data_IF_408766559714
#
_entry.id   IF_408766559714
#
_cell.length_a   1.000
_cell.length_b   1.000
_cell.length_c   1.000
_cell.angle_alpha   90.00
_cell.angle_beta   90.00
_cell.angle_gamma   90.00
#
_symmetry.space_group_name_H-M   'P 1'
#
loop_
_entity.id
_entity.type
_entity.pdbx_description
1 polymer ?
#
# COMPACT_ATOMS: atom_id res chain seq x y z
N UNK A 1 59.39 -89.22 52.24
CA UNK A 1 58.91 -87.86 52.08
C UNK A 1 58.99 -87.41 53.68
N UNK A 2 59.61 -86.44 53.88
CA UNK A 2 60.19 -85.90 55.50
C UNK A 2 58.88 -85.34 55.57
N UNK A 3 59.02 -84.84 56.94
CA UNK A 3 57.91 -83.53 57.12
C UNK A 3 57.88 -82.25 57.24
N UNK A 4 59.72 -81.99 57.02
CA UNK A 4 59.68 -80.61 56.36
C UNK A 4 59.79 -80.12 54.97
N UNK A 5 59.96 -81.54 54.29
CA UNK A 5 59.47 -80.96 52.62
C UNK A 5 57.87 -80.89 52.37
N UNK A 6 57.07 -81.58 53.25
CA UNK A 6 55.58 -81.28 53.04
C UNK A 6 55.55 -79.95 53.32
N UNK A 7 55.87 -79.55 54.67
CA UNK A 7 55.62 -78.00 55.51
C UNK A 7 56.34 -77.46 54.44
N UNK A 8 57.53 -77.45 53.54
CA UNK A 8 58.04 -76.31 52.48
C UNK A 8 56.85 -76.24 51.69
N UNK A 9 56.51 -77.70 50.57
CA UNK A 9 55.63 -77.34 49.83
C UNK A 9 54.29 -76.81 50.84
N UNK A 10 53.66 -76.76 51.12
CA UNK A 10 52.72 -76.58 52.05
C UNK A 10 52.94 -75.24 52.24
N UNK A 11 53.97 -74.51 52.26
CA UNK A 11 53.59 -72.78 52.28
C UNK A 11 54.08 -71.87 51.37
N UNK A 12 54.87 -73.04 50.41
CA UNK A 12 54.84 -72.57 48.99
C UNK A 12 53.62 -72.45 47.91
N UNK A 13 52.55 -73.14 48.13
CA UNK A 13 51.83 -73.38 47.40
C UNK A 13 51.02 -72.21 47.95
N UNK A 14 50.82 -72.44 49.60
CA UNK A 14 49.79 -71.13 50.02
C UNK A 14 49.97 -69.85 49.29
N UNK A 15 51.81 -69.22 49.28
CA UNK A 15 52.37 -68.19 48.88
C UNK A 15 51.61 -67.88 47.36
N UNK A 16 52.02 -68.89 46.28
CA UNK A 16 50.91 -68.77 45.26
C UNK A 16 49.95 -68.65 45.02
N UNK A 17 49.12 -69.34 45.47
CA UNK A 17 47.54 -69.15 46.04
C UNK A 17 47.41 -67.36 46.62
N UNK A 18 48.09 -67.20 47.30
CA UNK A 18 48.16 -65.93 48.57
C UNK A 18 48.60 -64.61 47.07
N UNK A 19 49.35 -64.94 46.30
CA UNK A 19 49.71 -63.81 45.23
C UNK A 19 48.47 -63.95 44.17
N UNK A 20 47.91 -64.63 43.99
CA UNK A 20 47.04 -65.05 42.91
C UNK A 20 45.79 -63.88 43.15
N UNK A 21 45.32 -64.92 44.47
CA UNK A 21 43.81 -64.00 44.99
C UNK A 21 44.37 -62.36 44.83
N UNK A 22 45.94 -62.15 45.55
CA UNK A 22 45.56 -60.67 45.57
C UNK A 22 45.49 -59.73 44.17
N UNK A 23 46.27 -60.32 43.26
CA UNK A 23 46.32 -60.05 41.65
C UNK A 23 45.12 -59.69 41.31
N UNK A 24 44.22 -61.04 41.63
CA UNK A 24 42.55 -61.17 40.93
C UNK A 24 41.85 -59.75 41.91
N UNK A 25 42.16 -59.92 42.97
CA UNK A 25 41.15 -58.47 43.63
C UNK A 25 41.25 -57.30 43.36
N UNK A 26 43.16 -57.03 43.13
CA UNK A 26 43.54 -55.89 42.13
C UNK A 26 42.71 -55.56 40.97
N UNK A 27 42.95 -56.45 39.87
CA UNK A 27 41.87 -56.66 38.45
C UNK A 27 40.10 -56.16 38.98
N UNK A 28 39.75 -56.91 39.65
CA UNK A 28 38.70 -56.76 39.85
C UNK A 28 38.07 -55.02 40.03
N UNK A 29 38.74 -54.90 41.45
CA UNK A 29 38.77 -53.14 41.82
C UNK A 29 39.21 -52.40 40.59
N UNK A 30 40.12 -52.66 39.49
CA UNK A 30 40.40 -51.91 38.54
C UNK A 30 39.26 -51.70 37.36
N UNK A 31 38.58 -53.08 37.14
CA UNK A 31 37.44 -53.11 36.50
C UNK A 31 36.27 -52.32 36.96
N UNK A 32 36.31 -52.70 38.35
CA UNK A 32 34.70 -51.75 39.29
C UNK A 32 35.12 -50.44 38.60
N UNK A 33 35.73 -50.02 38.82
CA UNK A 33 36.26 -48.33 38.83
C UNK A 33 36.34 -47.62 36.75
N UNK A 34 36.19 -48.68 36.53
CA UNK A 34 36.49 -48.89 34.89
C UNK A 34 34.82 -48.48 34.52
N UNK A 35 34.24 -49.22 34.91
CA UNK A 35 32.23 -49.45 34.71
C UNK A 35 31.72 -48.21 35.16
N UNK A 36 32.47 -47.77 36.84
CA UNK A 36 31.83 -46.59 37.74
C UNK A 36 31.73 -45.37 36.21
N UNK A 37 33.44 -45.36 35.77
CA UNK A 37 33.65 -44.28 34.60
C UNK A 37 32.81 -44.17 33.58
N UNK A 38 32.12 -45.63 32.98
CA UNK A 38 31.73 -45.15 31.82
C UNK A 38 30.33 -45.14 32.30
N UNK A 39 29.66 -45.56 33.51
CA UNK A 39 28.06 -45.32 33.84
C UNK A 39 27.92 -43.14 34.05
N UNK A 40 29.17 -43.30 34.24
CA UNK A 40 29.18 -41.23 34.63
C UNK A 40 29.20 -40.75 33.42
N UNK A 41 29.81 -41.30 32.74
CA UNK A 41 29.73 -40.74 30.91
C UNK A 41 28.27 -41.33 30.17
N UNK A 42 28.30 -42.34 30.57
CA UNK A 42 26.99 -42.37 29.95
C UNK A 42 25.58 -41.65 30.93
N UNK A 43 25.95 -41.30 32.06
CA UNK A 43 24.60 -40.37 32.29
C UNK A 43 24.54 -39.34 31.70
N UNK A 44 25.73 -38.69 31.90
CA UNK A 44 25.96 -37.69 31.39
C UNK A 44 25.65 -37.23 29.77
N UNK A 45 25.70 -38.48 29.04
CA UNK A 45 25.17 -38.52 27.83
C UNK A 45 23.78 -38.05 27.83
N UNK A 46 23.02 -39.09 28.41
CA UNK A 46 21.61 -39.17 28.94
C UNK A 46 21.34 -38.08 28.93
N UNK A 47 21.58 -36.85 29.82
CA UNK A 47 21.00 -35.56 30.52
C UNK A 47 20.90 -34.49 29.32
N UNK A 48 22.07 -34.98 28.39
CA UNK A 48 22.31 -34.17 27.16
C UNK A 48 21.33 -34.31 25.83
N UNK A 49 21.01 -35.82 26.27
CA UNK A 49 20.10 -36.16 24.99
C UNK A 49 18.55 -35.82 25.37
N UNK A 50 18.24 -35.67 26.74
CA UNK A 50 17.01 -35.41 27.32
C UNK A 50 16.82 -33.84 27.11
N UNK A 51 18.19 -32.87 27.53
CA UNK A 51 17.80 -31.99 26.61
C UNK A 51 18.08 -31.14 25.39
N UNK A 52 18.38 -31.97 24.37
CA UNK A 52 18.08 -31.89 23.05
C UNK A 52 17.03 -32.24 22.46
N UNK A 53 16.44 -33.21 22.89
CA UNK A 53 14.69 -33.72 22.94
C UNK A 53 13.65 -32.49 23.79
N UNK A 54 14.42 -32.03 24.63
CA UNK A 54 13.10 -30.94 24.58
C UNK A 54 13.41 -29.54 23.83
N UNK A 55 14.48 -29.64 23.51
CA UNK A 55 14.77 -28.29 22.30
C UNK A 55 14.27 -28.52 21.10
N UNK A 56 13.96 -29.78 20.93
CA UNK A 56 13.35 -30.23 19.40
C UNK A 56 12.09 -30.54 19.28
N UNK A 57 11.50 -30.39 20.68
CA UNK A 57 10.45 -30.32 20.53
C UNK A 57 9.62 -29.11 20.54
N UNK A 58 10.21 -28.32 21.12
CA UNK A 58 10.14 -26.24 21.25
C UNK A 58 10.21 -26.02 19.76
N UNK A 59 11.00 -26.56 19.10
CA UNK A 59 11.34 -26.22 17.72
C UNK A 59 10.69 -26.71 17.02
N UNK A 60 9.80 -27.84 17.03
CA UNK A 60 8.38 -28.52 16.68
C UNK A 60 7.23 -27.52 17.16
N UNK A 61 6.88 -27.02 17.72
CA UNK A 61 5.97 -25.92 18.02
C UNK A 61 6.00 -24.79 17.44
N UNK A 62 7.14 -24.40 16.73
CA UNK A 62 7.27 -22.60 16.30
C UNK A 62 7.12 -23.42 15.07
N UNK A 63 7.71 -23.94 14.52
CA UNK A 63 7.18 -24.75 13.61
C UNK A 63 5.77 -24.66 13.02
N UNK A 64 4.97 -25.31 13.80
CA UNK A 64 3.39 -25.62 13.97
C UNK A 64 2.56 -24.01 13.84
N UNK A 65 3.02 -23.12 14.84
CA UNK A 65 2.52 -21.79 14.74
C UNK A 65 2.80 -21.15 13.44
N UNK A 66 4.69 -21.33 13.03
CA UNK A 66 4.79 -20.89 11.17
C UNK A 66 3.88 -20.85 10.13
N UNK A 67 3.06 -22.80 10.61
CA UNK A 67 2.89 -23.37 9.26
C UNK A 67 1.53 -22.61 9.47
N UNK A 68 0.30 -22.45 10.42
CA UNK A 68 -0.59 -21.60 11.08
C UNK A 68 -0.48 -20.46 10.39
N UNK A 69 0.24 -19.55 10.53
CA UNK A 69 0.62 -18.33 10.07
C UNK A 69 0.50 -18.15 8.87
N UNK A 70 1.23 -18.67 8.38
CA UNK A 70 1.85 -19.34 6.84
C UNK A 70 0.09 -18.83 5.82
N UNK A 71 -0.52 -19.96 6.73
CA UNK A 71 -2.19 -20.78 5.92
C UNK A 71 -2.98 -19.48 6.13
N UNK A 72 -2.88 -18.73 7.13
CA UNK A 72 -3.46 -17.67 6.94
C UNK A 72 -3.24 -16.31 6.55
N UNK A 73 -1.55 -15.92 5.92
CA UNK A 73 -1.26 -15.33 5.13
C UNK A 73 -2.01 -15.19 3.52
N UNK A 74 -1.84 -16.68 3.59
CA UNK A 74 -2.04 -17.01 2.07
C UNK A 74 -3.47 -16.45 1.66
N UNK A 75 -4.57 -16.96 2.98
CA UNK A 75 -5.71 -16.99 2.83
C UNK A 75 -5.97 -15.17 2.60
N UNK A 76 -5.56 -14.49 2.91
CA UNK A 76 -5.38 -13.00 3.35
C UNK A 76 -5.07 -12.60 1.86
N UNK A 77 -4.21 -13.12 1.16
CA UNK A 77 -2.99 -12.43 0.01
C UNK A 77 -4.36 -12.81 -1.00
N UNK A 78 -5.51 -14.49 -1.29
CA UNK A 78 -6.32 -14.62 -2.31
C UNK A 78 -7.57 -13.33 -1.57
N UNK A 79 -7.66 -13.23 -0.68
CA UNK A 79 -8.87 -12.18 -0.62
C UNK A 79 -8.68 -10.63 -1.22
N UNK A 80 -7.18 -10.31 -0.94
CA UNK A 80 -7.00 -8.79 -1.36
C UNK A 80 -6.42 -9.03 -3.02
N UNK A 81 -6.14 -9.88 -3.57
CA UNK A 81 -6.10 -10.20 -4.88
C UNK A 81 -7.85 -10.17 -5.78
N UNK A 82 -8.57 -10.46 -4.67
CA UNK A 82 -9.94 -11.12 -5.46
C UNK A 82 -10.44 -9.12 -5.47
N UNK A 83 -10.04 -8.45 -4.28
CA UNK A 83 -10.18 -6.95 -4.07
C UNK A 83 -9.66 -6.02 -5.11
N UNK A 84 -8.63 -6.31 -5.23
CA UNK A 84 -7.82 -5.45 -6.55
C UNK A 84 -8.26 -5.78 -7.63
N UNK A 85 -8.37 -7.23 -8.24
CA UNK A 85 -9.35 -7.08 -9.55
C UNK A 85 -10.94 -6.16 -9.17
N UNK A 86 -11.53 -6.16 -8.19
CA UNK A 86 -12.78 -5.55 -8.17
C UNK A 86 -12.37 -3.79 -8.43
N UNK A 87 -11.72 -3.74 -8.27
CA UNK A 87 -11.25 -1.90 -7.84
C UNK A 87 -10.52 -2.03 -9.38
N UNK A 88 -9.56 -2.86 -9.76
CA UNK A 88 -9.56 -2.96 -11.70
C UNK A 88 -10.70 -2.75 -12.13
N UNK A 89 -11.76 -3.53 -12.57
CA UNK A 89 -13.04 -3.10 -12.98
C UNK A 89 -13.74 -1.51 -12.46
N UNK A 90 -13.38 -1.21 -11.72
CA UNK A 90 -14.12 -0.36 -10.87
C UNK A 90 -13.41 1.26 -12.02
N UNK A 91 -12.43 1.36 -12.12
CA UNK A 91 -11.25 2.26 -12.43
C UNK A 91 -11.64 1.84 -13.56
N UNK A 92 -11.87 1.31 -14.90
CA UNK A 92 -12.01 0.88 -16.00
C UNK A 92 -13.42 1.28 -16.09
N UNK A 93 -14.69 1.20 -15.32
CA UNK A 93 -15.73 2.31 -15.84
C UNK A 93 -15.49 3.70 -15.16
N UNK A 94 -14.93 3.62 -14.23
CA UNK A 94 -14.73 5.07 -13.97
C UNK A 94 -14.02 6.36 -15.22
N UNK A 95 -13.02 5.24 -16.18
CA UNK A 95 -12.16 5.84 -16.93
C UNK A 95 -13.18 6.12 -18.21
N UNK A 96 -14.42 5.31 -18.53
CA UNK A 96 -15.36 5.51 -19.60
C UNK A 96 -16.37 6.73 -19.41
N UNK A 97 -16.24 6.92 -18.29
CA UNK A 97 -17.49 7.84 -17.80
C UNK A 97 -17.07 9.45 -17.92
N UNK A 98 -15.66 9.31 -17.71
CA UNK A 98 -14.85 10.36 -17.46
C UNK A 98 -14.53 10.56 -18.52
N UNK A 99 -14.40 9.71 -20.06
CA UNK A 99 -14.45 9.91 -21.54
C UNK A 99 -15.27 10.88 -21.77
N UNK A 100 -16.81 10.31 -21.41
CA UNK A 100 -18.32 10.85 -21.83
C UNK A 100 -18.33 11.92 -21.14
N UNK A 101 -18.29 12.52 -19.87
CA UNK A 101 -18.47 13.70 -19.83
C UNK A 101 -17.18 14.49 -20.12
N UNK A 102 -15.89 14.33 -20.03
CA UNK A 102 -15.43 15.27 -21.52
C UNK A 102 -15.35 15.56 -22.54
N UNK A 103 -16.49 14.78 -23.20
CA UNK A 103 -16.83 15.22 -24.57
C UNK A 103 -18.24 15.89 -24.47
N UNK A 104 -18.75 15.73 -23.57
CA UNK A 104 -20.00 16.33 -23.15
C UNK A 104 -19.56 17.75 -22.86
N UNK A 105 -18.77 18.21 -22.25
CA UNK A 105 -18.09 19.60 -21.49
C UNK A 105 -18.08 19.96 -22.78
N UNK A 106 -16.84 19.39 -23.68
CA UNK A 106 -16.63 20.42 -25.43
C UNK A 106 -17.48 20.54 -25.99
N UNK A 107 -18.63 19.37 -26.21
CA UNK A 107 -19.51 20.12 -26.74
C UNK A 107 -21.01 21.11 -26.31
N UNK A 108 -20.25 21.59 -24.92
CA UNK A 108 -21.57 22.54 -23.71
C UNK A 108 -20.23 23.76 -24.42
N UNK A 109 -19.26 23.52 -23.84
CA UNK A 109 -18.48 24.66 -24.34
C UNK A 109 -18.61 25.47 -25.73
N UNK A 110 -18.47 24.74 -26.62
CA UNK A 110 -18.79 25.24 -28.11
C UNK A 110 -20.02 25.72 -28.24
N UNK A 111 -21.32 25.04 -27.52
CA UNK A 111 -22.12 25.37 -28.09
C UNK A 111 -22.43 27.63 -27.16
N UNK A 112 -21.86 27.50 -25.99
CA UNK A 112 -21.81 28.90 -25.16
C UNK A 112 -21.01 29.48 -26.08
N UNK A 113 -19.75 29.19 -26.57
CA UNK A 113 -19.06 29.98 -27.47
C UNK A 113 -20.17 30.93 -28.49
N UNK A 114 -20.64 29.95 -29.48
CA UNK A 114 -21.39 29.95 -30.22
C UNK A 114 -22.74 31.31 -30.27
N UNK A 115 -23.01 30.66 -28.73
CA UNK A 115 -24.29 31.46 -28.19
C UNK A 115 -23.59 33.05 -28.14
N UNK A 116 -22.70 33.07 -27.61
CA UNK A 116 -22.01 34.32 -26.90
C UNK A 116 -21.40 35.35 -28.37
N UNK A 117 -21.38 34.20 -29.42
CA UNK A 117 -20.95 35.27 -30.52
C UNK A 117 -22.17 35.45 -30.84
N UNK A 118 -23.04 34.47 -31.15
CA UNK A 118 -24.62 35.02 -31.82
C UNK A 118 -25.00 36.69 -30.77
N UNK A 119 -25.22 36.73 -29.19
CA UNK A 119 -25.71 37.61 -28.64
C UNK A 119 -24.38 38.62 -29.14
N UNK A 120 -23.46 38.69 -29.41
CA UNK A 120 -22.69 39.95 -29.32
C UNK A 120 -22.70 40.07 -31.24
N UNK A 121 -23.22 39.41 -32.06
CA UNK A 121 -23.50 40.26 -33.40
C UNK A 121 -24.14 41.70 -33.64
N UNK A 122 -25.37 41.90 -32.56
CA UNK A 122 -25.46 43.43 -33.26
C UNK A 122 -24.98 44.14 -32.37
N UNK A 123 -23.87 44.02 -31.16
CA UNK A 123 -23.80 44.92 -30.37
C UNK A 123 -22.21 46.17 -31.64
N UNK A 124 -22.52 46.83 -31.97
CA UNK A 124 -22.07 47.77 -32.20
C UNK A 124 -21.08 48.32 -31.64
N UNK A 125 -19.63 47.94 -31.22
CA UNK A 125 -18.55 49.20 -30.58
C UNK A 125 -18.12 50.20 -30.43
N UNK A 126 -18.55 51.56 -30.29
CA UNK A 126 -18.14 53.05 -30.51
C UNK A 126 -16.49 53.22 -30.15
N UNK A 127 -15.77 53.13 -31.07
CA UNK A 127 -14.14 53.71 -30.73
C UNK A 127 -14.08 54.93 -30.91
N UNK A 128 -13.39 56.00 -29.69
CA UNK A 128 -13.30 57.16 -30.30
C UNK A 128 -14.33 58.22 -29.66
N UNK A 129 -15.47 57.87 -29.02
CA UNK A 129 -15.91 58.89 -28.34
C UNK A 129 -15.74 59.73 -27.14
N UNK A 130 -15.70 61.16 -26.96
CA UNK A 130 -15.50 61.62 -26.25
C UNK A 130 -15.67 62.07 -24.55
N UNK A 131 -15.22 61.73 -24.08
CA UNK A 131 -15.46 60.74 -22.77
C UNK A 131 -16.14 62.32 -21.76
N UNK A 132 -17.32 62.68 -22.11
CA UNK A 132 -17.71 63.81 -21.32
C UNK A 132 -18.14 64.02 -19.32
N UNK A 133 -18.33 64.97 -18.99
CA UNK A 133 -18.28 65.07 -17.49
C UNK A 133 -19.10 63.86 -16.54
N UNK A 134 -20.21 64.26 -17.34
CA UNK A 134 -21.60 63.63 -17.16
C UNK A 134 -22.18 62.99 -18.16
N UNK A 135 -21.62 61.34 -18.64
CA UNK A 135 -22.84 61.04 -19.50
C UNK A 135 -23.73 59.87 -19.00
N UNK A 136 -24.74 60.61 -18.80
CA UNK A 136 -26.58 60.01 -18.92
C UNK A 136 -26.72 59.32 -20.44
N UNK A 137 -27.58 58.20 -19.56
CA UNK A 137 -28.27 57.19 -20.42
C UNK A 137 -28.99 58.16 -21.91
N UNK A 138 -29.55 59.35 -21.38
CA UNK A 138 -30.32 60.14 -22.61
C UNK A 138 -29.26 60.69 -23.72
N UNK A 139 -28.13 61.09 -22.93
CA UNK A 139 -26.76 61.89 -24.07
C UNK A 139 -26.21 60.77 -24.76
N UNK A 140 -26.14 59.54 -24.20
CA UNK A 140 -25.72 58.55 -25.32
C UNK A 140 -26.49 58.42 -26.26
N UNK A 141 -27.97 58.00 -25.89
CA UNK A 141 -28.62 58.49 -27.26
C UNK A 141 -28.91 58.96 -28.23
N UNK A 142 -28.85 60.26 -27.71
CA UNK A 142 -28.38 61.38 -28.41
C UNK A 142 -27.39 61.35 -29.27
N UNK A 143 -26.35 61.02 -28.89
CA UNK A 143 -25.09 60.90 -29.27
C UNK A 143 -25.14 59.97 -30.66
N UNK A 144 -25.94 58.46 -30.19
CA UNK A 144 -25.90 57.38 -31.05
C UNK A 144 -27.11 57.83 -32.34
N UNK A 145 -27.49 58.64 -31.85
CA UNK A 145 -28.95 59.10 -32.51
C UNK A 145 -28.12 60.23 -34.03
N UNK A 146 -27.35 60.90 -33.44
CA UNK A 146 -26.56 62.07 -34.41
C UNK A 146 -25.77 61.33 -35.15
N UNK A 147 -24.88 60.30 -34.68
CA UNK A 147 -24.10 59.30 -35.74
C UNK A 147 -24.61 59.11 -36.81
N UNK A 148 -25.93 58.15 -36.53
CA UNK A 148 -26.76 57.51 -37.20
C UNK A 148 -27.25 58.31 -38.31
N UNK A 149 -27.97 59.48 -38.13
CA UNK A 149 -28.15 60.03 -39.09
C UNK A 149 -26.96 61.19 -40.08
N UNK A 150 -26.07 61.18 -39.36
CA UNK A 150 -24.75 61.80 -40.20
C UNK A 150 -24.34 60.66 -41.07
N UNK A 151 -24.27 59.44 -40.85
CA UNK A 151 -23.95 58.24 -41.58
C UNK A 151 -24.79 58.30 -42.73
N UNK A 152 -26.24 57.77 -42.77
CA UNK A 152 -27.47 57.31 -43.08
C UNK A 152 -27.01 58.64 -44.46
N UNK A 153 -27.37 59.63 -43.97
CA UNK A 153 -26.84 61.23 -44.95
C UNK A 153 -25.81 60.97 -46.09
N UNK A 154 -24.51 59.92 -45.87
CA UNK A 154 -23.42 59.72 -46.34
C UNK A 154 -23.68 58.64 -47.57
N UNK A 155 -24.38 57.74 -47.10
CA UNK A 155 -24.78 56.58 -48.08
C UNK A 155 -26.10 56.71 -48.78
N UNK A 156 -27.13 57.51 -48.54
CA UNK A 156 -28.05 57.99 -49.49
C UNK A 156 -29.18 56.81 -49.50
N UNK A 157 -29.71 56.52 -47.63
CA UNK A 157 -30.87 55.56 -47.82
C UNK A 157 -31.87 56.47 -47.30
N UNK A 158 -33.08 56.08 -48.18
CA UNK A 158 -34.20 56.53 -47.37
C UNK A 158 -34.99 55.70 -47.00
N UNK A 159 -35.82 56.35 -45.76
CA UNK A 159 -36.00 55.05 -44.04
C UNK A 159 -37.48 55.43 -44.15
N UNK A 160 -38.09 53.41 -44.37
CA UNK A 160 -38.99 53.01 -44.17
C UNK A 160 -39.32 52.67 -42.48
N UNK A 161 -40.01 53.03 -41.88
CA UNK A 161 -40.03 52.58 -40.23
C UNK A 161 -40.48 51.47 -39.85
N UNK A 162 -39.17 50.30 -39.60
CA UNK A 162 -39.33 49.28 -38.88
C UNK A 162 -38.79 49.71 -37.06
N UNK A 163 -40.23 49.16 -36.04
CA UNK A 163 -40.03 49.17 -34.99
C UNK A 163 -39.16 47.87 -34.13
N UNK A 164 -37.70 47.90 -33.44
CA UNK A 164 -36.83 47.16 -33.08
C UNK A 164 -36.72 47.82 -31.63
N UNK A 165 -37.47 47.80 -30.69
CA UNK A 165 -37.02 47.78 -29.50
C UNK A 165 -36.15 46.69 -28.90
N UNK A 166 -34.78 46.43 -28.54
CA UNK A 166 -34.32 45.73 -26.91
C UNK A 166 -33.56 45.84 -26.88
N UNK A 167 -33.85 46.07 -25.41
CA UNK A 167 -32.84 46.32 -24.38
C UNK A 167 -31.41 47.19 -24.37
N UNK A 168 -31.19 48.16 -24.06
CA UNK A 168 -29.82 49.07 -23.23
C UNK A 168 -30.39 48.28 -21.70
N UNK A 169 -29.93 47.66 -21.25
CA UNK A 169 -29.76 46.83 -19.92
C UNK A 169 -28.45 47.05 -19.53
N UNK A 170 -28.37 47.87 -17.74
CA UNK A 170 -27.43 47.52 -17.06
C UNK A 170 -26.78 46.31 -16.47
N UNK A 171 -25.73 46.34 -15.89
CA UNK A 171 -24.72 45.05 -15.59
C UNK A 171 -25.25 45.22 -14.63
N UNK A 172 -26.45 43.86 -14.30
CA UNK A 172 -27.05 43.87 -12.92
C UNK A 172 -26.77 42.56 -12.37
N UNK A 173 -25.79 43.25 -11.13
CA UNK A 173 -25.00 42.19 -10.05
C UNK A 173 -25.71 40.31 -9.98
N UNK A 174 -26.05 39.65 -9.94
CA UNK A 174 -25.96 38.40 -10.19
C UNK A 174 -25.31 38.29 -8.73
N UNK A 175 -26.01 38.21 -7.30
CA UNK A 175 -25.55 37.51 -6.42
C UNK A 175 -25.41 35.74 -6.25
N UNK A 176 -24.49 35.69 -5.62
CA UNK A 176 -23.75 33.77 -5.69
C UNK A 176 -24.56 33.81 -4.05
N UNK A 177 -25.35 33.01 -4.49
CA UNK A 177 -25.86 32.33 -3.18
C UNK A 177 -24.92 30.83 -2.86
N UNK A 178 -24.47 30.63 -1.99
CA UNK A 178 -23.11 29.72 -1.81
C UNK A 178 -24.09 28.31 -0.88
#
# INVERSE_FOLDING_TARGET
MTELDFRRWIMRNFGELKDHVLNQCKETKNLEKRFEKRFEEMITRMDNLERNMNELKELRNTIRELREANTSFNSRIDQAEKRISEVEDQLNEIKRETKIREKNAKRNEQSLQEMWDYVKRPNLRLIGVPEGDEANESKLENTLQDIIQEKDRKVGISQGRTDADERVNGLGKYNIMA
#
